data_IF_003274202694
#
_entry.id   IF_003274202694
#
_cell.length_a   1.000
_cell.length_b   1.000
_cell.length_c   1.000
_cell.angle_alpha   90.00
_cell.angle_beta   90.00
_cell.angle_gamma   90.00
#
_symmetry.space_group_name_H-M   'P 1'
#
loop_
_entity.id
_entity.type
_entity.pdbx_description
1 polymer ?
#
# COMPACT_ATOMS: atom_id res chain seq x y z
N UNK A 1 2.81 -5.65 -33.57
CA UNK A 1 2.70 -7.25 -33.00
C UNK A 1 1.31 -7.67 -34.01
N UNK A 2 1.46 -8.13 -34.84
CA UNK A 2 0.56 -7.92 -36.01
C UNK A 2 -0.12 -9.54 -35.90
N UNK A 3 -1.42 -9.74 -35.36
CA UNK A 3 -2.18 -10.50 -35.88
C UNK A 3 -2.45 -11.12 -36.94
N UNK A 4 -1.14 -11.89 -37.65
CA UNK A 4 -1.32 -12.24 -39.04
C UNK A 4 -2.59 -12.81 -39.50
N UNK A 5 -3.85 -11.69 -40.32
CA UNK A 5 -5.01 -12.58 -40.62
C UNK A 5 -4.72 -13.33 -42.05
N UNK A 6 -5.19 -14.33 -41.35
CA UNK A 6 -5.36 -16.01 -42.00
C UNK A 6 -4.43 -17.08 -41.92
N UNK A 7 -4.11 -16.96 -40.23
CA UNK A 7 -3.75 -18.83 -40.22
C UNK A 7 -4.99 -19.16 -38.99
N UNK A 8 -5.40 -20.01 -39.61
CA UNK A 8 -6.48 -21.13 -38.61
C UNK A 8 -5.84 -21.48 -37.30
N UNK A 9 -6.04 -20.88 -36.15
CA UNK A 9 -4.84 -21.52 -35.37
C UNK A 9 -5.96 -22.33 -34.57
N UNK A 10 -5.13 -23.71 -34.10
CA UNK A 10 -5.91 -24.70 -33.82
C UNK A 10 -6.65 -24.26 -32.37
N UNK A 11 -7.47 -24.86 -31.91
CA UNK A 11 -8.31 -24.51 -30.36
C UNK A 11 -7.17 -24.56 -29.03
N UNK A 12 -5.93 -25.59 -29.32
CA UNK A 12 -4.43 -25.50 -28.27
C UNK A 12 -3.96 -24.33 -28.56
N UNK A 13 -3.57 -23.43 -29.94
CA UNK A 13 -3.06 -22.31 -29.84
C UNK A 13 -3.89 -21.04 -29.27
N UNK A 14 -5.18 -20.65 -29.36
CA UNK A 14 -6.62 -19.84 -29.02
C UNK A 14 -5.77 -20.23 -27.50
N UNK A 15 -5.98 -21.13 -26.97
CA UNK A 15 -6.18 -21.66 -25.35
C UNK A 15 -4.75 -20.74 -24.57
N UNK A 16 -3.78 -21.54 -25.65
CA UNK A 16 -2.40 -20.93 -24.89
C UNK A 16 -2.28 -19.33 -25.43
N UNK A 17 -2.73 -19.16 -25.95
CA UNK A 17 -2.51 -17.66 -26.06
C UNK A 17 -3.37 -16.56 -24.60
N UNK A 18 -4.37 -17.43 -24.76
CA UNK A 18 -5.51 -16.74 -23.69
C UNK A 18 -4.77 -16.66 -22.42
N UNK A 19 -4.02 -18.25 -22.52
CA UNK A 19 -4.08 -17.97 -20.86
C UNK A 19 -2.70 -17.11 -20.74
N UNK A 20 -1.65 -17.53 -21.70
CA UNK A 20 -0.63 -16.65 -21.40
C UNK A 20 -0.87 -14.80 -21.42
N UNK A 21 -1.50 -14.75 -22.00
CA UNK A 21 -2.24 -13.13 -21.99
C UNK A 21 -3.03 -12.92 -20.90
N UNK A 22 -3.65 -13.47 -20.21
CA UNK A 22 -4.51 -13.69 -18.65
C UNK A 22 -3.64 -13.66 -17.94
N UNK A 23 -2.53 -14.56 -17.82
CA UNK A 23 -1.40 -14.35 -16.69
C UNK A 23 -0.90 -13.46 -16.60
N UNK A 24 -0.51 -12.41 -17.71
CA UNK A 24 0.59 -11.68 -17.73
C UNK A 24 -0.48 -10.36 -17.32
N UNK A 25 -1.50 -10.10 -17.67
CA UNK A 25 -2.88 -9.07 -17.39
C UNK A 25 -3.00 -9.23 -15.48
N UNK A 26 -3.13 -10.21 -15.23
CA UNK A 26 -3.11 -10.69 -13.54
C UNK A 26 -2.25 -10.24 -12.69
N UNK A 27 -0.91 -10.89 -13.20
CA UNK A 27 0.36 -10.38 -12.74
C UNK A 27 0.12 -8.85 -12.66
N UNK A 28 0.18 -8.33 -13.50
CA UNK A 28 0.47 -6.78 -13.50
C UNK A 28 -0.15 -6.08 -12.58
N UNK A 29 -2.07 -6.36 -12.90
CA UNK A 29 -2.92 -5.70 -12.30
C UNK A 29 -2.58 -5.63 -10.05
N UNK A 30 -1.96 -7.05 -10.03
CA UNK A 30 -1.72 -7.19 -8.72
C UNK A 30 -0.05 -6.77 -8.56
N UNK A 31 0.84 -6.28 -8.92
CA UNK A 31 1.68 -5.59 -9.25
C UNK A 31 1.96 -4.17 -8.78
N UNK A 32 1.29 -3.72 -9.75
CA UNK A 32 0.80 -2.06 -10.29
C UNK A 32 0.87 -1.64 -8.55
N UNK A 33 -0.50 -1.58 -7.81
CA UNK A 33 -0.18 -1.32 -6.73
C UNK A 33 0.80 -0.89 -6.14
N UNK A 34 2.21 -1.36 -6.05
CA UNK A 34 2.83 -1.68 -5.28
C UNK A 34 4.09 -1.18 -5.60
N UNK A 35 4.01 -1.13 -7.03
CA UNK A 35 5.53 -0.33 -8.09
C UNK A 35 4.41 0.86 -8.55
N UNK A 36 4.28 1.41 -8.39
CA UNK A 36 3.24 2.66 -9.47
C UNK A 36 3.71 4.20 -7.99
N UNK A 37 3.42 3.26 -6.56
CA UNK A 37 4.27 4.92 -5.77
C UNK A 37 6.10 4.78 -6.06
N UNK A 38 6.22 4.00 -6.61
CA UNK A 38 8.17 3.79 -6.69
C UNK A 38 8.23 4.80 -8.03
N UNK A 39 7.26 5.30 -9.07
CA UNK A 39 7.15 5.62 -10.31
C UNK A 39 6.71 7.16 -10.06
N UNK A 40 6.03 7.33 -8.98
CA UNK A 40 5.70 9.13 -8.91
C UNK A 40 6.61 10.09 -8.80
N UNK A 41 6.24 10.82 -9.84
CA UNK A 41 7.18 12.21 -10.72
C UNK A 41 6.88 13.24 -8.57
N UNK A 42 6.57 13.12 -7.96
CA UNK A 42 6.53 13.76 -7.00
C UNK A 42 6.33 12.73 -5.91
N UNK A 43 7.48 12.35 -4.92
CA UNK A 43 8.01 11.90 -3.78
C UNK A 43 7.55 12.96 -2.57
N UNK A 44 7.04 12.42 -1.59
CA UNK A 44 6.69 13.54 -0.26
C UNK A 44 8.51 12.75 0.30
N UNK A 45 8.57 14.02 0.55
CA UNK A 45 10.28 13.81 1.13
C UNK A 45 10.30 13.05 2.60
N UNK A 46 11.06 12.02 3.15
CA UNK A 46 11.07 11.43 4.30
C UNK A 46 11.53 12.75 5.46
N UNK A 47 10.51 12.85 5.95
CA UNK A 47 10.39 13.81 7.25
C UNK A 47 10.77 13.29 8.50
N UNK A 48 11.58 13.19 9.61
CA UNK A 48 11.10 12.14 10.76
C UNK A 48 10.08 13.06 11.65
N UNK A 49 9.19 12.37 12.16
CA UNK A 49 8.39 12.89 13.01
C UNK A 49 9.00 13.42 14.43
N UNK A 50 9.00 14.91 14.81
CA UNK A 50 9.73 15.45 15.70
C UNK A 50 8.97 14.63 17.33
N UNK A 51 9.57 14.56 18.49
CA UNK A 51 9.22 14.34 19.94
C UNK A 51 7.56 15.25 20.32
N UNK A 52 7.29 16.14 19.40
CA UNK A 52 6.56 17.05 20.19
C UNK A 52 5.21 17.05 19.12
N UNK A 53 5.59 16.25 17.88
CA UNK A 53 4.32 16.05 17.13
C UNK A 53 3.79 14.80 17.10
N UNK A 54 4.94 13.33 17.92
CA UNK A 54 4.52 12.30 18.83
C UNK A 54 3.49 12.51 19.78
N UNK A 55 3.87 13.61 20.53
CA UNK A 55 3.12 14.22 21.52
C UNK A 55 1.65 14.87 21.35
N UNK A 56 1.85 15.30 20.60
CA UNK A 56 0.43 16.03 20.57
C UNK A 56 -0.82 15.06 19.29
N UNK A 57 -0.05 13.77 18.38
CA UNK A 57 -1.06 12.94 17.73
C UNK A 57 -1.39 11.90 19.11
N UNK A 58 -0.81 11.87 20.45
CA UNK A 58 -1.03 10.94 21.42
C UNK A 58 -2.43 11.60 22.05
N UNK A 59 -2.01 13.24 22.51
CA UNK A 59 -3.29 14.18 23.07
C UNK A 59 -4.16 13.76 22.44
N UNK A 60 -4.18 13.90 21.16
CA UNK A 60 -5.37 14.00 20.07
C UNK A 60 -5.82 12.69 19.86
N UNK A 61 -5.34 11.39 19.56
CA UNK A 61 -5.95 10.32 20.07
C UNK A 61 -6.70 10.03 21.60
N UNK A 62 -6.07 10.56 22.37
CA UNK A 62 -6.39 10.47 24.22
C UNK A 62 -7.62 11.10 24.28
N UNK A 63 -8.28 11.89 23.74
CA UNK A 63 -9.28 13.17 23.63
C UNK A 63 -10.26 12.23 22.89
N UNK A 64 -10.24 11.52 21.89
CA UNK A 64 -11.20 10.62 21.33
C UNK A 64 -12.40 10.12 21.77
N UNK A 65 -13.56 10.47 21.88
CA UNK A 65 -14.53 10.01 22.80
C UNK A 65 -14.88 8.28 22.83
N UNK A 66 -14.50 7.39 21.44
CA UNK A 66 -14.52 6.68 21.75
C UNK A 66 -12.82 5.64 21.54
N UNK A 67 -12.38 4.48 21.86
CA UNK A 67 -10.97 3.75 21.47
C UNK A 67 -11.50 3.78 20.22
N UNK A 68 -9.97 4.52 19.72
CA UNK A 68 -9.16 4.44 18.74
C UNK A 68 -8.39 2.90 17.91
N UNK A 69 -9.56 1.87 17.61
CA UNK A 69 -8.76 1.03 17.41
C UNK A 69 -9.45 0.03 16.24
N UNK A 70 -8.54 -0.31 15.37
CA UNK A 70 -7.20 -0.19 15.49
C UNK A 70 -6.90 0.71 14.76
N UNK A 71 -5.40 0.97 14.91
CA UNK A 71 -4.56 2.46 14.19
C UNK A 71 -3.79 1.79 13.13
N UNK A 72 -4.23 2.89 12.10
CA UNK A 72 -2.87 2.12 11.06
C UNK A 72 -2.01 3.26 10.66
N UNK A 73 -0.66 3.24 10.54
CA UNK A 73 -0.31 4.72 10.64
C UNK A 73 0.52 4.42 8.75
N UNK A 74 -0.32 5.19 7.96
CA UNK A 74 -0.04 5.30 6.75
C UNK A 74 1.17 6.24 6.25
N UNK A 75 1.75 5.73 5.89
CA UNK A 75 3.34 6.21 5.56
C UNK A 75 4.23 6.65 6.59
N UNK A 76 4.37 5.17 7.46
CA UNK A 76 5.50 5.24 8.67
C UNK A 76 6.74 5.46 8.32
N UNK A 77 7.17 5.85 7.12
CA UNK A 77 8.44 5.96 6.85
C UNK A 77 9.50 4.98 7.82
N UNK A 78 10.53 5.49 8.83
CA UNK A 78 11.02 4.27 9.61
C UNK A 78 10.73 3.87 11.05
N UNK A 79 8.88 3.98 11.18
CA UNK A 79 8.11 3.25 12.07
C UNK A 79 8.03 3.82 13.35
N UNK A 80 8.77 5.03 13.74
CA UNK A 80 8.72 5.40 15.12
C UNK A 80 7.44 6.00 15.44
N UNK A 81 6.53 6.27 14.73
CA UNK A 81 4.99 6.74 15.34
C UNK A 81 4.31 5.19 15.74
N UNK A 82 4.45 3.91 14.67
CA UNK A 82 4.24 2.48 15.37
C UNK A 82 4.92 2.44 16.66
N UNK A 83 6.06 2.67 16.84
CA UNK A 83 7.26 2.17 18.05
C UNK A 83 6.32 2.41 19.40
N UNK A 84 6.27 4.32 18.96
CA UNK A 84 5.68 5.35 20.18
C UNK A 84 3.89 4.25 20.49
N UNK A 85 2.74 4.14 19.71
CA UNK A 85 2.16 3.61 20.22
C UNK A 85 1.82 2.58 20.18
N UNK A 86 2.30 1.21 19.54
CA UNK A 86 2.53 -0.08 20.70
C UNK A 86 3.34 -0.48 21.59
N UNK A 87 4.85 0.16 21.98
CA UNK A 87 5.26 -0.05 22.85
C UNK A 87 4.45 0.76 24.01
N UNK A 88 3.70 2.00 23.99
CA UNK A 88 3.02 2.97 24.70
C UNK A 88 2.05 3.10 24.60
N UNK A 89 0.93 1.67 24.53
CA UNK A 89 0.00 1.97 24.42
C UNK A 89 -0.82 3.24 24.93
N UNK A 90 -1.74 4.21 24.68
CA UNK A 90 -2.09 5.23 25.32
C UNK A 90 -3.12 4.86 26.14
N UNK A 91 -2.38 4.44 27.47
CA UNK A 91 -3.09 4.39 29.01
C UNK A 91 -4.38 5.06 29.17
N UNK A 92 -5.40 4.72 29.07
CA UNK A 92 -6.67 5.72 29.72
C UNK A 92 -6.19 6.11 30.88
N UNK A 93 -6.00 7.74 30.23
CA UNK A 93 -6.18 8.61 31.25
C UNK A 93 -7.35 8.84 31.86
N UNK A 94 -8.04 8.25 32.73
CA UNK A 94 -9.58 7.99 33.55
C UNK A 94 -10.62 8.56 32.76
#
# INVERSE_FOLDING_TARGET
MDFIPGTKMGLAGMIAAGTMTTGAVAVTAMCVPFVTPALRKICIPYVPATPQQLQNVATALSTCPAKVSPLVDLGSGDGRVVSCFFFFPISETK
#
